data_IF_516634251411
#
_entry.id   IF_516634251411
#
_cell.length_a   1.000
_cell.length_b   1.000
_cell.length_c   1.000
_cell.angle_alpha   90.00
_cell.angle_beta   90.00
_cell.angle_gamma   90.00
#
_symmetry.space_group_name_H-M   'P 1'
#
loop_
_entity.id
_entity.type
_entity.pdbx_description
1 polymer ?
#
# COMPACT_ATOMS: atom_id res chain seq x y z
N UNK A 1 3.66 0.45 0.36
CA UNK A 1 5.59 0.13 0.49
C UNK A 1 5.67 1.35 1.47
N UNK A 2 7.07 0.56 1.88
CA UNK A 2 7.88 1.59 3.03
C UNK A 2 9.39 1.40 2.52
N UNK A 3 10.02 2.56 2.43
CA UNK A 3 11.00 2.63 1.90
C UNK A 3 12.04 3.71 3.16
N UNK A 4 13.38 2.77 3.28
CA UNK A 4 14.20 3.45 3.80
C UNK A 4 15.11 4.71 2.89
N UNK A 5 15.03 5.68 2.90
CA UNK A 5 15.58 6.36 2.31
C UNK A 5 17.44 7.04 2.04
N UNK A 6 18.09 7.01 1.32
CA UNK A 6 19.38 7.78 1.91
C UNK A 6 19.10 9.32 2.78
N UNK A 7 19.66 9.33 4.15
CA UNK A 7 19.43 10.87 4.52
C UNK A 7 19.38 11.80 3.31
N UNK A 8 20.87 11.95 2.65
CA UNK A 8 20.95 12.82 1.55
C UNK A 8 20.29 12.93 0.14
N UNK A 9 19.69 11.99 0.37
CA UNK A 9 18.68 11.67 -0.84
C UNK A 9 16.94 12.18 -0.91
N UNK A 10 16.56 12.47 0.39
CA UNK A 10 15.39 12.69 0.99
C UNK A 10 14.53 13.87 0.26
N UNK A 11 14.93 14.96 -0.17
CA UNK A 11 14.45 15.76 -0.64
C UNK A 11 14.25 15.30 -1.88
N UNK A 12 15.31 14.74 -3.40
CA UNK A 12 15.31 14.33 -4.36
C UNK A 12 14.28 13.26 -4.61
N UNK A 13 13.96 12.21 -3.73
CA UNK A 13 13.08 11.22 -3.55
C UNK A 13 11.93 11.35 -3.40
N UNK A 14 11.82 12.77 -2.64
CA UNK A 14 10.38 13.43 -2.57
C UNK A 14 9.83 13.86 -3.50
N UNK A 15 10.68 14.94 -4.71
CA UNK A 15 10.19 15.64 -5.81
C UNK A 15 10.30 14.04 -6.86
N UNK A 16 10.65 13.23 -6.92
CA UNK A 16 10.71 12.44 -8.19
C UNK A 16 9.92 11.60 -7.81
N UNK A 17 8.74 11.24 -6.82
CA UNK A 17 7.73 10.35 -6.08
C UNK A 17 6.48 11.36 -6.54
N UNK A 18 6.75 12.48 -5.99
CA UNK A 18 5.48 13.95 -6.51
C UNK A 18 5.35 13.93 -8.19
N UNK A 19 6.34 13.20 -8.67
CA UNK A 19 6.41 13.83 -10.12
C UNK A 19 5.43 12.87 -10.74
N UNK A 20 5.42 11.47 -10.64
CA UNK A 20 5.22 10.12 -11.30
C UNK A 20 4.45 9.50 -10.71
N UNK A 21 4.36 9.64 -9.20
CA UNK A 21 3.13 8.35 -8.70
C UNK A 21 2.44 9.32 -8.97
N UNK A 22 1.09 10.56 -8.95
CA UNK A 22 -0.28 11.49 -9.34
C UNK A 22 0.03 11.37 -10.49
N UNK A 23 0.80 10.65 -11.48
CA UNK A 23 0.85 10.12 -12.97
C UNK A 23 0.23 8.70 -13.18
N UNK A 24 0.78 7.65 -12.47
CA UNK A 24 0.87 6.59 -12.24
C UNK A 24 -0.90 6.65 -11.81
N UNK A 25 -1.30 7.39 -10.81
CA UNK A 25 -2.62 7.66 -10.27
C UNK A 25 -3.48 7.95 -11.11
N UNK A 26 -3.77 8.93 -11.73
CA UNK A 26 -4.45 9.35 -12.71
C UNK A 26 -5.18 8.75 -14.05
N UNK A 27 -4.03 8.14 -14.71
CA UNK A 27 -3.92 7.41 -15.53
C UNK A 27 -4.59 5.86 -15.75
N UNK A 28 -5.97 6.00 -16.28
CA UNK A 28 -6.74 4.63 -16.60
C UNK A 28 -6.59 3.38 -16.83
N UNK A 29 -5.53 2.83 -17.22
CA UNK A 29 -4.94 1.33 -17.60
C UNK A 29 -4.53 0.79 -16.52
N UNK A 30 -4.52 1.71 -15.51
CA UNK A 30 -3.65 1.03 -13.92
C UNK A 30 -5.12 0.97 -12.97
N UNK A 31 -5.63 -0.11 -12.75
CA UNK A 31 -6.41 0.04 -12.16
C UNK A 31 -6.23 0.06 -10.42
N UNK A 32 -5.27 1.70 -10.05
CA UNK A 32 -5.13 1.71 -8.96
C UNK A 32 -5.13 2.94 -8.23
N UNK A 33 -5.14 3.10 -7.27
CA UNK A 33 -5.05 4.63 -6.64
C UNK A 33 -3.91 4.52 -5.44
N UNK A 34 -3.47 5.74 -5.57
CA UNK A 34 -2.37 6.37 -4.60
C UNK A 34 -3.37 6.98 -3.00
N UNK A 35 -3.27 5.97 -2.34
CA UNK A 35 -4.59 6.56 -0.96
C UNK A 35 -3.58 7.37 -0.25
N UNK A 36 -2.20 7.15 -0.84
CA UNK A 36 -1.26 8.28 0.20
C UNK A 36 0.27 7.93 0.02
N UNK A 37 0.88 9.11 0.52
CA UNK A 37 2.06 8.83 0.37
C UNK A 37 2.32 10.16 1.46
N UNK A 38 3.61 9.52 2.43
CA UNK A 38 3.88 10.33 3.67
C UNK A 38 5.32 10.12 3.85
N UNK A 39 5.65 11.35 4.33
CA UNK A 39 7.39 10.77 5.55
C UNK A 39 7.26 10.63 6.69
N UNK A 40 7.79 10.01 7.62
CA UNK A 40 7.97 9.28 8.80
C UNK A 40 8.79 10.82 9.72
N UNK A 41 8.09 11.38 10.70
CA UNK A 41 8.55 12.61 11.31
C UNK A 41 8.99 11.72 12.58
N UNK A 42 8.08 10.91 13.03
CA UNK A 42 8.66 10.12 14.60
C UNK A 42 8.86 8.54 14.19
N UNK A 43 9.76 8.35 14.93
CA UNK A 43 10.07 7.46 14.63
C UNK A 43 11.21 6.74 13.91
N UNK A 44 11.33 5.44 12.72
CA UNK A 44 12.27 5.76 11.45
C UNK A 44 12.72 6.79 10.74
N UNK A 45 13.24 7.62 10.95
CA UNK A 45 13.73 9.04 10.15
C UNK A 45 13.61 8.58 8.54
N UNK A 46 13.83 9.43 7.22
CA UNK A 46 14.30 9.53 6.50
C UNK A 46 13.46 8.10 6.13
N UNK A 47 12.54 7.80 6.23
CA UNK A 47 11.39 6.47 4.98
C UNK A 47 10.17 7.43 5.01
N UNK A 48 9.81 6.75 3.70
CA UNK A 48 8.12 7.16 2.84
C UNK A 48 8.02 5.74 3.06
N UNK A 49 5.89 6.29 3.26
CA UNK A 49 5.19 5.68 3.04
C UNK A 49 3.97 5.11 2.08
N UNK A 50 4.10 4.55 1.01
CA UNK A 50 3.44 4.74 -0.27
C UNK A 50 1.91 3.46 0.16
N UNK A 51 0.55 3.82 0.01
CA UNK A 51 -0.30 3.03 0.39
C UNK A 51 -0.89 3.04 -1.03
N UNK A 52 -0.96 2.10 -1.97
CA UNK A 52 -1.76 1.77 -2.91
C UNK A 52 -2.86 0.96 -2.92
N UNK A 53 -4.17 1.24 -3.39
CA UNK A 53 -5.53 0.37 -3.41
C UNK A 53 -5.53 -0.15 -5.22
N UNK A 54 -5.82 -1.35 -5.19
CA UNK A 54 -5.86 -2.35 -6.66
C UNK A 54 -7.19 -2.58 -6.22
N UNK A 55 -8.13 -1.88 -7.12
CA UNK A 55 -9.36 -2.43 -7.50
C UNK A 55 -10.14 -3.38 -8.34
N UNK A 56 -10.88 -4.68 -8.17
CA UNK A 56 -10.85 -5.62 -8.73
C UNK A 56 -9.85 -7.09 -8.60
N UNK A 57 -9.18 -6.57 -7.01
CA UNK A 57 -8.69 -8.31 -6.54
C UNK A 57 -7.16 -8.17 -7.16
N UNK A 58 -6.65 -9.41 -6.59
CA UNK A 58 -5.54 -10.22 -7.32
C UNK A 58 -5.23 -9.60 -8.38
N UNK A 59 -6.41 -10.49 -9.56
CA UNK A 59 -6.03 -10.34 -11.17
C UNK A 59 -5.72 -8.76 -11.25
N UNK A 60 -6.34 -7.52 -10.80
CA UNK A 60 -6.33 -6.01 -11.60
C UNK A 60 -4.63 -5.81 -10.78
N UNK A 61 -4.37 -6.49 -9.73
CA UNK A 61 -2.76 -6.14 -9.01
C UNK A 61 -1.79 -6.85 -10.43
N UNK A 62 -2.06 -7.98 -10.15
CA UNK A 62 -1.23 -8.73 -11.62
C UNK A 62 -1.04 -8.08 -12.84
N UNK A 63 -2.09 -7.28 -13.30
CA UNK A 63 -2.23 -6.71 -14.67
C UNK A 63 -1.90 -5.60 -14.56
N UNK A 64 -1.44 -4.50 -13.67
CA UNK A 64 -1.57 -3.64 -13.58
C UNK A 64 0.51 -3.95 -13.29
N UNK A 65 0.78 -5.00 -12.37
CA UNK A 65 2.09 -5.18 -12.45
C UNK A 65 2.86 -5.30 -13.74
N UNK A 66 2.43 -6.33 -14.45
CA UNK A 66 2.45 -6.57 -16.13
C UNK A 66 2.73 -5.43 -17.08
N UNK A 67 1.51 -4.65 -16.74
CA UNK A 67 1.65 -3.04 -17.29
C UNK A 67 3.03 -2.17 -17.01
N UNK A 68 3.17 -1.94 -15.80
CA UNK A 68 4.22 -1.31 -15.33
C UNK A 68 5.66 -2.04 -15.09
N UNK A 69 5.56 -3.25 -15.84
CA UNK A 69 7.53 -4.03 -17.09
C UNK A 69 7.57 -3.31 -18.04
N UNK A 70 6.67 -2.77 -18.83
CA UNK A 70 6.94 -2.44 -19.81
C UNK A 70 6.38 -0.87 -19.61
N UNK A 71 6.23 0.13 -18.92
CA UNK A 71 6.55 1.19 -18.62
C UNK A 71 7.72 1.96 -18.52
N UNK A 72 7.71 2.50 -19.62
CA UNK A 72 9.70 3.13 -19.97
C UNK A 72 9.74 4.44 -18.74
N UNK A 73 8.92 4.95 -18.20
CA UNK A 73 9.00 6.25 -17.86
C UNK A 73 8.91 5.42 -16.05
N UNK A 74 8.16 4.48 -16.20
CA UNK A 74 8.35 3.54 -14.63
C UNK A 74 9.61 3.30 -14.42
N UNK A 75 10.06 2.81 -15.16
CA UNK A 75 11.21 1.73 -15.28
C UNK A 75 12.63 2.47 -14.92
N UNK A 76 11.89 3.74 -15.13
CA UNK A 76 13.37 5.02 -15.34
C UNK A 76 13.24 5.45 -13.82
N UNK A 77 11.86 6.17 -13.27
CA UNK A 77 12.13 6.28 -11.91
C UNK A 77 12.01 5.08 -11.19
N UNK A 78 11.83 4.04 -11.44
CA UNK A 78 12.15 2.78 -10.39
C UNK A 78 13.89 2.25 -10.87
N UNK A 79 14.34 2.96 -11.52
CA UNK A 79 16.13 2.75 -11.51
C UNK A 79 16.48 3.92 -10.54
N UNK A 80 15.72 5.12 -11.21
CA UNK A 80 16.53 6.25 -10.33
C UNK A 80 16.39 6.22 -8.76
N UNK A 81 14.63 6.12 -8.38
CA UNK A 81 14.63 5.93 -7.03
C UNK A 81 15.40 5.05 -6.42
N UNK A 82 15.54 3.55 -7.33
CA UNK A 82 16.58 2.61 -6.20
C UNK A 82 18.63 3.30 -5.68
N UNK A 83 18.60 4.39 -6.63
CA UNK A 83 19.82 4.69 -5.87
C UNK A 83 19.97 5.29 -4.84
N UNK A 84 19.04 6.10 -4.56
CA UNK A 84 18.03 6.63 -3.63
C UNK A 84 18.40 5.46 -1.82
N UNK A 85 17.87 4.53 -1.95
CA UNK A 85 17.78 3.77 -1.10
C UNK A 85 18.21 2.99 -0.66
N UNK A 86 18.07 2.63 0.88
CA UNK A 86 19.02 2.20 1.80
C UNK A 86 18.19 0.52 1.74
N UNK A 87 17.23 0.93 1.74
CA UNK A 87 16.54 -0.52 2.06
C UNK A 87 14.57 -0.35 1.71
N UNK A 88 13.68 -1.62 1.11
CA UNK A 88 12.70 -1.32 1.09
C UNK A 88 11.80 -2.70 1.14
N UNK A 89 10.63 -2.39 1.72
CA UNK A 89 9.58 -3.25 2.18
C UNK A 89 8.22 -3.24 1.13
N UNK A 90 7.54 -4.31 0.98
CA UNK A 90 6.28 -4.11 0.02
C UNK A 90 5.57 -4.97 0.56
N UNK A 91 3.91 -4.59 0.87
CA UNK A 91 3.43 -5.63 1.87
C UNK A 91 2.32 -5.40 1.12
N UNK A 92 1.23 -6.92 0.98
CA UNK A 92 -0.17 -6.96 0.44
C UNK A 92 -0.89 -6.81 1.43
N UNK A 93 -1.42 -5.70 1.42
CA UNK A 93 -2.74 -6.07 2.57
C UNK A 93 -4.54 -6.05 2.17
N UNK A 94 -5.01 -6.70 2.84
CA UNK A 94 -6.24 -7.08 2.88
C UNK A 94 -7.16 -6.27 3.79
N UNK A 95 -8.35 -5.29 3.35
CA UNK A 95 -9.29 -4.01 4.07
C UNK A 95 -9.73 -5.28 5.22
N UNK A 96 -9.54 -4.50 6.57
CA UNK A 96 -11.15 -5.12 7.21
C UNK A 96 -11.85 -4.83 7.38
N UNK A 97 -13.54 -5.52 6.67
CA UNK A 97 -14.65 -5.00 6.95
C UNK A 97 -15.07 -4.08 7.82
N UNK A 98 -14.68 -4.21 9.01
CA UNK A 98 -15.15 -3.47 10.15
C UNK A 98 -14.82 -2.02 10.14
N UNK A 99 -14.04 -1.44 9.42
CA UNK A 99 -13.68 -0.18 9.46
C UNK A 99 -14.25 0.66 7.65
N UNK A 100 -13.97 1.82 8.00
CA UNK A 100 -14.78 2.52 6.78
C UNK A 100 -13.87 2.43 5.73
N UNK A 101 -13.96 2.65 4.68
CA UNK A 101 -12.62 3.08 3.27
C UNK A 101 -12.22 4.09 3.39
N UNK A 102 -10.34 4.11 3.73
CA UNK A 102 -9.88 5.15 3.37
C UNK A 102 -10.23 6.46 2.63
N UNK A 103 -10.52 7.44 3.30
CA UNK A 103 -10.92 8.68 2.22
C UNK A 103 -9.50 9.65 2.36
N UNK A 104 -9.08 10.33 1.18
CA UNK A 104 -7.98 11.19 1.69
C UNK A 104 -8.64 12.42 2.13
N UNK A 105 -8.13 12.79 3.09
CA UNK A 105 -7.93 14.54 3.62
C UNK A 105 -7.97 15.14 3.18
N UNK A 106 -8.24 16.88 3.08
CA UNK A 106 -7.78 18.10 2.62
C UNK A 106 -6.69 18.68 3.18
N UNK A 107 -5.65 19.42 2.89
CA UNK A 107 -4.76 19.90 3.94
C UNK A 107 -3.92 19.36 4.65
N UNK A 108 -2.69 20.08 4.78
CA UNK A 108 -1.70 19.24 5.99
C UNK A 108 -2.39 18.64 7.02
N UNK A 109 -2.20 17.08 7.16
CA UNK A 109 -2.38 16.15 7.50
C UNK A 109 -1.26 15.47 8.40
N UNK A 110 -0.90 15.16 9.94
CA UNK A 110 -0.69 13.91 10.10
C UNK A 110 -1.64 13.24 10.62
N UNK A 111 -0.56 11.53 10.55
CA UNK A 111 -0.95 10.37 10.25
C UNK A 111 -0.34 9.30 11.49
N UNK A 112 -0.87 8.55 12.01
CA UNK A 112 -0.29 7.68 12.86
C UNK A 112 -0.67 6.14 12.15
N UNK A 113 1.01 5.18 11.86
CA UNK A 113 0.47 4.34 11.59
C UNK A 113 0.60 3.07 12.53
N UNK A 114 0.02 1.98 12.69
CA UNK A 114 -0.32 1.35 13.98
C UNK A 114 -0.35 -0.28 13.00
N UNK A 115 0.40 -1.00 13.90
CA UNK A 115 0.49 -2.41 13.80
C UNK A 115 0.09 -3.22 14.78
N UNK A 116 -1.05 -4.14 14.78
CA UNK A 116 -1.52 -4.77 15.56
C UNK A 116 -1.38 -6.17 15.59
N UNK A 117 -1.54 -6.94 16.52
CA UNK A 117 -0.83 -8.45 16.13
C UNK A 117 -2.39 -8.79 17.46
N UNK A 118 -3.10 -9.56 16.47
CA UNK A 118 -4.72 -9.92 16.14
C UNK A 118 -3.93 -11.85 17.19
N UNK A 119 -4.53 -11.57 18.47
CA UNK A 119 -4.87 -12.86 19.04
C UNK A 119 -6.26 -12.85 18.96
N UNK A 120 -6.07 -14.25 17.97
CA UNK A 120 -7.33 -15.33 17.77
C UNK A 120 -7.93 -15.58 19.19
N UNK A 121 -9.08 -15.52 19.21
CA UNK A 121 -10.03 -16.18 20.33
C UNK A 121 -10.86 -17.21 19.12
N UNK A 122 -10.42 -18.69 19.19
CA UNK A 122 -11.16 -19.73 18.41
C UNK A 122 -12.43 -19.64 19.13
N UNK A 123 -13.35 -19.70 17.90
CA UNK A 123 -14.78 -19.27 17.96
C UNK A 123 -15.31 -21.03 17.59
N UNK A 124 -15.02 -21.46 19.05
CA UNK A 124 -15.26 -22.95 18.95
C UNK A 124 -16.86 -23.11 18.46
N UNK A 125 -16.89 -23.24 16.96
CA UNK A 125 -18.22 -23.69 16.78
C UNK A 125 -18.84 -24.73 16.58
N UNK A 126 -19.20 -24.75 18.07
CA UNK A 126 -20.44 -25.95 18.23
C UNK A 126 -21.61 -26.47 17.03
N UNK A 127 -20.75 -27.24 16.87
CA UNK A 127 -21.56 -27.84 15.81
C UNK A 127 -23.01 -28.43 16.75
N UNK A 128 -24.16 -27.80 16.47
CA UNK A 128 -25.48 -28.93 17.48
C UNK A 128 -25.78 -30.28 16.49
N UNK A 129 -25.90 -30.66 17.00
CA UNK A 129 -25.86 -31.96 16.25
C UNK A 129 -27.64 -31.70 16.16
N UNK A 130 -27.90 -31.38 15.08
CA UNK A 130 -29.46 -31.51 14.04
C UNK A 130 -30.41 -32.98 14.00
N UNK A 131 -30.83 -33.23 15.11
CA UNK A 131 -31.65 -34.50 14.83
C UNK A 131 -32.46 -34.77 14.20
N UNK A 132 -32.07 -35.43 12.88
CA UNK A 132 -33.43 -35.86 12.07
C UNK A 132 -33.80 -37.21 12.35
N UNK A 133 -34.94 -37.28 12.81
CA UNK A 133 -35.71 -38.78 12.67
C UNK A 133 -36.57 -38.13 11.31
N UNK A 134 -36.05 -39.29 10.47
CA UNK A 134 -37.70 -39.56 9.45
C UNK A 134 -37.56 -40.86 9.44
N UNK A 135 -38.90 -41.43 8.92
CA UNK A 135 -39.68 -42.67 9.39
C UNK A 135 -39.20 -44.02 8.60
#
# INVERSE_FOLDING_TARGET
SVHNVKPECLDAYNQLTEEVLPKLHQDPDYPCDLVGNWNTWYGEQDQAVHLWRFSGGYPALMDCMNKLRNNKEYLAFREERSRMLLSRRNQLLLEFSFWNEPVPRKGPNVYELRTYRLKGKTTEKSRSPHNTKRK
#
